data_IF_225362312444
#
_entry.id   IF_225362312444
#
_cell.length_a   1.000
_cell.length_b   1.000
_cell.length_c   1.000
_cell.angle_alpha   90.00
_cell.angle_beta   90.00
_cell.angle_gamma   90.00
#
_symmetry.space_group_name_H-M   'P 1'
#
loop_
_entity.id
_entity.type
_entity.pdbx_description
1 polymer ?
#
# COMPACT_ATOMS: atom_id res chain seq x y z
N UNK A 1 -17.40 -9.17 -3.37
CA UNK A 1 -15.80 -9.88 -2.95
C UNK A 1 -14.72 -9.43 -3.24
N UNK A 2 -14.50 -8.63 -4.67
CA UNK A 2 -13.31 -8.11 -5.16
C UNK A 2 -12.88 -6.26 -4.74
N UNK A 3 -14.06 -5.70 -4.25
CA UNK A 3 -13.30 -4.33 -3.94
C UNK A 3 -12.69 -4.13 -2.35
N UNK A 4 -12.42 -5.45 -1.62
CA UNK A 4 -11.83 -5.43 -0.55
C UNK A 4 -10.31 -5.43 -0.66
N UNK A 5 -10.00 -6.72 -1.81
CA UNK A 5 -8.82 -6.94 -1.58
C UNK A 5 -7.71 -5.61 -2.06
N UNK A 6 -8.58 -5.42 -3.01
CA UNK A 6 -8.13 -3.56 -3.64
C UNK A 6 -7.17 -2.64 -2.89
N UNK A 7 -8.40 -2.80 -2.06
CA UNK A 7 -8.21 -1.83 -0.84
C UNK A 7 -7.20 -1.87 0.10
N UNK A 8 -6.70 -3.45 0.58
CA UNK A 8 -5.65 -3.91 1.19
C UNK A 8 -4.74 -3.86 0.50
N UNK A 9 -4.49 -4.14 -0.60
CA UNK A 9 -3.33 -4.08 -1.27
C UNK A 9 -2.75 -2.73 -1.39
N UNK A 10 -3.34 -1.80 -1.57
CA UNK A 10 -2.87 -0.27 -1.87
C UNK A 10 -2.47 0.49 -0.16
N UNK A 11 -3.44 -0.12 0.51
CA UNK A 11 -2.88 0.32 1.97
C UNK A 11 -1.56 -0.54 2.67
N UNK A 12 -1.39 -1.62 2.27
CA UNK A 12 -0.29 -2.40 2.31
C UNK A 12 0.79 -1.28 1.44
N UNK A 13 0.66 -1.72 -0.03
CA UNK A 13 1.74 -0.46 -0.60
C UNK A 13 2.60 0.66 -0.07
N UNK A 14 1.24 1.45 -0.40
CA UNK A 14 1.48 2.77 0.34
C UNK A 14 1.97 3.12 1.88
N UNK A 15 1.48 1.67 2.87
CA UNK A 15 2.59 2.21 3.93
C UNK A 15 3.56 1.10 3.90
N UNK A 16 3.97 0.69 3.08
CA UNK A 16 5.52 0.24 2.67
C UNK A 16 6.23 1.08 2.51
N UNK A 17 5.46 2.13 1.00
CA UNK A 17 6.37 3.24 0.64
C UNK A 17 6.63 4.36 2.15
N UNK A 18 5.48 4.79 2.65
CA UNK A 18 5.78 5.72 4.05
C UNK A 18 6.62 4.96 4.67
N UNK A 19 7.10 3.67 5.28
CA UNK A 19 8.02 2.93 5.93
C UNK A 19 9.22 3.37 5.36
N UNK A 20 9.72 3.00 4.24
CA UNK A 20 10.58 2.94 3.51
C UNK A 20 11.16 3.99 3.45
N UNK A 21 10.87 5.22 2.84
CA UNK A 21 10.26 7.00 2.92
C UNK A 21 11.40 7.20 4.31
N UNK A 22 10.74 6.94 5.31
CA UNK A 22 10.71 6.80 6.80
C UNK A 22 11.96 6.30 7.12
N UNK A 23 12.29 5.03 6.37
CA UNK A 23 13.66 4.68 6.77
C UNK A 23 15.06 5.10 6.42
N UNK A 24 14.36 5.84 5.02
CA UNK A 24 15.67 6.40 4.30
C UNK A 24 16.20 8.21 4.92
N UNK A 25 14.83 8.55 5.44
CA UNK A 25 14.91 9.99 5.78
C UNK A 25 15.92 9.30 7.56
N UNK A 26 15.87 8.16 8.49
CA UNK A 26 16.45 7.94 9.57
C UNK A 26 17.94 7.82 8.83
N UNK A 27 18.61 6.54 7.77
CA UNK A 27 19.30 6.69 7.31
C UNK A 27 20.05 8.18 7.10
N UNK A 28 19.93 8.96 6.27
CA UNK A 28 20.71 10.05 6.22
C UNK A 28 20.63 11.00 7.44
N UNK A 29 19.86 10.73 8.09
CA UNK A 29 19.52 11.88 9.27
C UNK A 29 20.89 11.13 9.93
N UNK A 30 21.15 9.94 9.97
CA UNK A 30 22.05 9.21 10.68
C UNK A 30 23.51 9.57 10.42
N UNK A 31 23.62 9.34 9.10
CA UNK A 31 24.88 9.74 8.12
C UNK A 31 25.12 11.59 8.68
N UNK A 32 24.59 12.13 8.32
CA UNK A 32 24.50 14.03 8.44
C UNK A 32 24.42 13.80 10.45
N UNK A 33 24.72 13.37 10.92
CA UNK A 33 24.62 13.24 12.86
C UNK A 33 26.43 12.67 12.33
N UNK A 34 26.66 11.96 11.86
CA UNK A 34 27.54 11.17 11.58
C UNK A 34 28.90 12.12 11.36
N UNK A 35 28.64 12.39 9.94
CA UNK A 35 29.72 13.30 9.26
C UNK A 35 29.80 14.77 10.39
N UNK A 36 28.97 15.36 10.89
CA UNK A 36 28.45 16.42 11.49
C UNK A 36 29.15 16.52 12.99
N UNK A 37 28.39 15.64 13.77
CA UNK A 37 28.53 15.53 14.93
C UNK A 37 30.07 14.68 15.85
N UNK A 38 29.96 13.70 15.17
CA UNK A 38 31.21 12.65 15.19
C UNK A 38 32.68 13.44 14.57
N UNK A 39 33.42 13.53 15.36
CA UNK A 39 34.70 14.08 14.63
C UNK A 39 35.73 13.68 14.45
N UNK A 40 35.44 13.80 12.67
CA UNK A 40 36.24 13.25 11.73
C UNK A 40 37.06 11.19 11.79
N UNK A 41 35.81 10.92 11.58
CA UNK A 41 36.17 9.29 12.56
C UNK A 41 36.34 9.15 10.83
N UNK A 42 36.98 7.60 10.48
CA UNK A 42 37.32 7.25 9.06
C UNK A 42 36.27 6.86 8.03
N UNK A 43 35.03 7.25 7.91
CA UNK A 43 34.33 7.08 7.01
C UNK A 43 34.03 7.54 5.90
N UNK A 44 35.04 8.85 6.15
CA UNK A 44 34.92 10.37 4.49
C UNK A 44 35.38 9.08 3.70
N UNK A 45 35.75 8.33 3.43
CA UNK A 45 36.33 7.76 2.03
C UNK A 45 35.03 6.60 1.23
N UNK A 46 34.41 6.43 2.01
CA UNK A 46 33.68 5.29 1.51
C UNK A 46 32.32 5.62 -0.15
N UNK A 47 32.31 5.34 -0.74
CA UNK A 47 31.67 5.82 -2.01
C UNK A 47 30.23 5.55 -1.93
N UNK A 48 29.26 6.33 -1.64
CA UNK A 48 28.06 6.38 -1.24
C UNK A 48 26.99 5.76 -2.08
N UNK A 49 27.75 3.94 -2.25
CA UNK A 49 26.86 3.15 -3.36
C UNK A 49 25.39 3.11 -3.74
N UNK A 50 24.56 3.59 -2.55
CA UNK A 50 23.49 3.71 -1.65
C UNK A 50 22.24 4.60 -2.62
N UNK A 51 23.04 5.33 -3.33
CA UNK A 51 22.19 6.91 -3.79
C UNK A 51 21.37 6.47 -4.69
N UNK A 52 21.76 5.39 -5.41
CA UNK A 52 20.37 4.37 -6.58
C UNK A 52 19.25 4.07 -6.05
N UNK A 53 19.88 2.96 -5.09
CA UNK A 53 19.15 2.57 -3.84
C UNK A 53 17.94 3.15 -3.79
N UNK A 54 18.20 4.32 -3.02
CA UNK A 54 17.33 5.47 -3.03
C UNK A 54 16.34 6.16 -3.68
N UNK A 55 16.99 6.42 -4.93
CA UNK A 55 16.21 6.99 -5.88
C UNK A 55 15.15 5.64 -6.53
N UNK A 56 15.87 4.61 -6.37
CA UNK A 56 14.65 3.85 -7.04
C UNK A 56 13.61 3.30 -6.18
N UNK A 57 14.02 3.62 -4.68
CA UNK A 57 12.90 3.19 -3.62
C UNK A 57 11.65 4.72 -3.91
N UNK A 58 12.51 5.99 -3.72
CA UNK A 58 11.43 7.20 -4.00
C UNK A 58 10.47 7.02 -5.37
N UNK A 59 10.95 6.36 -6.34
CA UNK A 59 10.69 6.20 -7.79
C UNK A 59 9.33 5.39 -7.83
N UNK A 60 9.66 3.79 -6.71
CA UNK A 60 8.87 3.29 -6.73
C UNK A 60 7.16 3.57 -5.39
N UNK A 61 7.50 4.40 -4.85
CA UNK A 61 6.77 4.86 -3.86
C UNK A 61 6.08 5.76 -4.80
N UNK A 62 6.29 6.76 -5.73
CA UNK A 62 5.62 7.63 -6.79
C UNK A 62 5.10 6.98 -7.08
N UNK A 63 5.14 6.14 -8.15
CA UNK A 63 4.83 5.42 -9.24
C UNK A 63 3.38 4.26 -8.44
N UNK A 64 3.39 3.67 -7.10
CA UNK A 64 2.50 3.43 -6.52
C UNK A 64 1.41 4.17 -6.16
N UNK A 65 1.61 5.71 -5.58
CA UNK A 65 1.11 6.63 -5.38
C UNK A 65 -0.06 7.23 -6.39
N UNK A 66 0.74 6.95 -7.60
CA UNK A 66 0.00 7.33 -8.33
C UNK A 66 -1.01 6.09 -8.88
N UNK A 67 -0.85 4.96 -9.38
CA UNK A 67 -2.10 4.08 -9.31
C UNK A 67 -3.08 4.07 -8.37
N UNK A 68 -2.45 4.36 -6.96
CA UNK A 68 -3.69 4.39 -6.05
C UNK A 68 -4.14 5.55 -6.45
N UNK A 69 -4.20 7.05 -6.71
CA UNK A 69 -4.85 7.80 -7.18
C UNK A 69 -5.66 7.56 -8.48
N UNK A 70 -4.67 7.00 -9.30
CA UNK A 70 -5.47 6.36 -10.75
C UNK A 70 -6.93 5.93 -10.37
N UNK A 71 -6.40 4.80 -10.12
CA UNK A 71 -7.40 3.49 -9.52
C UNK A 71 -8.83 4.39 -8.64
N UNK A 72 -8.86 4.72 -8.14
CA UNK A 72 -9.55 5.36 -6.79
C UNK A 72 -10.77 6.57 -8.10
N UNK A 73 -9.40 7.38 -8.91
CA UNK A 73 -10.27 8.65 -9.82
C UNK A 73 -11.40 7.26 -10.71
N UNK A 74 -10.68 6.29 -11.37
CA UNK A 74 -11.32 5.64 -12.14
C UNK A 74 -12.60 5.27 -11.30
N UNK A 75 -12.81 4.54 -10.55
CA UNK A 75 -14.01 3.94 -9.38
C UNK A 75 -15.13 4.93 -9.60
N UNK A 76 -14.50 6.07 -9.21
CA UNK A 76 -15.49 7.27 -8.85
C UNK A 76 -16.03 7.77 -10.19
N UNK A 77 -15.28 7.81 -11.18
CA UNK A 77 -15.92 8.05 -12.30
C UNK A 77 -16.82 7.12 -13.09
N UNK A 78 -16.26 5.80 -12.94
CA UNK A 78 -17.79 4.62 -12.99
C UNK A 78 -19.15 4.88 -11.74
N UNK A 79 -19.15 6.19 -11.45
CA UNK A 79 -20.35 6.63 -10.15
C UNK A 79 -20.24 5.85 -9.23
N UNK A 80 -18.89 5.85 -8.45
CA UNK A 80 -18.95 5.37 -7.18
C UNK A 80 -18.47 6.43 -6.23
N UNK A 81 -19.53 7.39 -5.82
CA UNK A 81 -19.79 8.29 -5.43
C UNK A 81 -18.73 8.27 -3.71
N UNK A 82 -17.91 9.08 -3.64
CA UNK A 82 -16.62 8.84 -2.12
C UNK A 82 -15.76 7.91 -2.44
N UNK A 83 -15.56 7.09 -3.61
CA UNK A 83 -14.92 6.04 -3.50
C UNK A 83 -13.35 6.66 -3.45
N UNK A 84 -13.08 8.08 -4.12
CA UNK A 84 -11.82 8.36 -4.19
C UNK A 84 -11.19 8.65 -2.73
N UNK A 85 -12.07 9.83 -2.23
CA UNK A 85 -11.43 10.16 -0.15
C UNK A 85 -11.83 8.52 0.32
N UNK A 86 -12.90 7.69 0.22
CA UNK A 86 -12.63 6.39 0.45
C UNK A 86 -11.40 5.77 0.57
N UNK A 87 -10.30 5.26 -0.64
CA UNK A 87 -9.53 5.01 -0.91
C UNK A 87 -8.37 5.63 -0.82
N UNK A 88 -8.13 7.24 -0.60
CA UNK A 88 -7.03 7.68 -0.52
C UNK A 88 -6.97 7.77 1.19
N UNK A 89 -7.89 7.86 1.84
CA UNK A 89 -8.00 7.71 3.55
C UNK A 89 -8.11 6.88 4.50
N UNK A 90 -8.52 6.17 3.23
CA UNK A 90 -8.66 4.61 3.97
C UNK A 90 -7.52 3.59 3.84
N UNK A 91 -6.18 4.13 3.17
CA UNK A 91 -5.08 3.56 3.24
C UNK A 91 -4.11 4.17 4.10
N UNK A 92 -4.42 5.03 4.44
CA UNK A 92 -3.91 6.11 5.66
C UNK A 92 -4.02 5.57 6.88
N UNK A 93 -4.42 5.00 7.96
CA UNK A 93 -4.12 4.71 9.61
C UNK A 93 -4.38 6.14 10.09
N UNK A 94 -5.30 6.50 10.94
CA UNK A 94 -4.87 7.04 11.66
C UNK A 94 -3.53 6.80 12.66
N UNK A 95 -3.17 8.14 13.00
CA UNK A 95 -1.95 7.91 13.83
C UNK A 95 -2.15 7.80 15.23
N UNK A 96 -2.07 6.52 15.94
CA UNK A 96 -2.22 6.00 17.07
C UNK A 96 -1.18 5.40 17.65
N UNK A 97 -0.78 5.09 19.27
CA UNK A 97 0.47 4.50 19.45
C UNK A 97 0.82 3.02 18.89
N UNK A 98 -0.27 2.49 18.39
CA UNK A 98 -0.26 1.01 18.03
C UNK A 98 0.19 1.13 16.62
N UNK A 99 -0.16 2.19 16.22
CA UNK A 99 0.30 2.59 14.61
C UNK A 99 1.08 3.05 14.94
N UNK A 100 2.05 4.05 15.42
CA UNK A 100 3.32 4.82 15.52
C UNK A 100 4.43 3.46 15.61
N UNK A 101 3.59 2.79 16.94
CA UNK A 101 4.92 1.74 17.40
C UNK A 101 5.03 0.37 16.17
N UNK A 102 4.59 -0.18 15.55
CA UNK A 102 4.62 -0.93 14.40
C UNK A 102 4.57 0.05 13.07
N UNK A 103 5.00 1.20 12.92
CA UNK A 103 5.56 1.93 12.26
C UNK A 103 6.86 2.10 12.22
N UNK A 104 7.57 2.34 13.57
CA UNK A 104 8.86 2.51 13.87
C UNK A 104 9.43 1.66 14.09
N UNK A 105 9.24 0.40 14.55
CA UNK A 105 9.62 -0.88 14.61
C UNK A 105 9.72 -1.41 12.77
N UNK A 106 8.93 -1.51 12.20
CA UNK A 106 9.11 -1.48 10.50
C UNK A 106 9.95 -0.55 10.01
N UNK A 107 10.41 0.75 10.69
CA UNK A 107 11.58 1.77 9.96
C UNK A 107 12.63 0.99 10.59
N UNK A 108 12.62 0.22 11.89
CA UNK A 108 14.16 0.19 12.19
C UNK A 108 14.86 -1.31 11.59
N UNK A 109 13.49 -1.94 10.96
CA UNK A 109 13.76 -3.26 10.50
C UNK A 109 14.44 -3.07 9.08
N UNK A 110 13.66 -1.70 8.44
CA UNK A 110 14.11 -1.40 7.17
C UNK A 110 15.50 -0.61 6.90
N UNK A 111 15.36 0.12 8.31
CA UNK A 111 16.70 0.83 8.34
C UNK A 111 18.17 0.25 9.00
N UNK A 112 17.87 -1.02 8.89
CA UNK A 112 18.94 -2.55 9.57
C UNK A 112 19.03 -2.66 8.47
N UNK A 113 18.07 -2.97 7.45
CA UNK A 113 18.38 -3.86 6.29
C UNK A 113 18.98 -3.28 5.35
N UNK A 114 19.10 -1.74 5.38
CA UNK A 114 19.85 -0.89 4.70
C UNK A 114 21.16 -1.12 5.04
N UNK A 115 21.78 -1.09 6.03
CA UNK A 115 22.69 -1.33 7.18
C UNK A 115 23.62 -2.35 6.55
N UNK A 116 22.73 -3.82 6.72
CA UNK A 116 23.01 -4.88 6.34
C UNK A 116 23.79 -4.98 4.77
N UNK A 117 22.87 -4.48 3.96
CA UNK A 117 22.89 -4.67 2.64
C UNK A 117 24.47 -3.57 1.77
N UNK A 118 24.18 -2.09 2.81
CA UNK A 118 25.40 -1.52 2.07
C UNK A 118 26.92 -2.14 3.20
N UNK A 119 27.12 -2.90 3.56
CA UNK A 119 28.28 -3.50 4.79
C UNK A 119 28.37 -4.88 3.98
N UNK A 120 27.56 -5.31 3.70
CA UNK A 120 27.23 -6.67 2.67
C UNK A 120 27.87 -6.38 0.79
N UNK A 121 27.56 -5.00 0.34
CA UNK A 121 28.21 -4.38 -0.65
C UNK A 121 29.42 -3.84 -0.40
N UNK A 122 29.95 -3.80 0.94
CA UNK A 122 30.92 -2.81 0.76
C UNK A 122 32.25 -4.32 1.36
N UNK A 123 31.53 -5.56 1.25
CA UNK A 123 32.39 -6.27 2.22
C UNK A 123 32.79 -6.44 3.68
N UNK A 124 31.93 -5.48 4.47
CA UNK A 124 32.39 -5.36 5.67
C UNK A 124 31.15 -6.93 6.26
N UNK A 125 31.56 -7.45 7.17
CA UNK A 125 30.69 -8.30 7.82
C UNK A 125 30.00 -7.23 8.91
N UNK A 126 28.60 -7.46 8.90
CA UNK A 126 27.69 -7.00 10.11
C UNK A 126 26.97 -7.91 11.21
N UNK A 127 28.06 -7.64 11.90
CA UNK A 127 27.89 -9.07 13.04
C UNK A 127 26.59 -8.65 13.94
N UNK A 128 25.98 -7.89 14.19
CA UNK A 128 25.02 -7.51 15.02
C UNK A 128 24.42 -6.42 14.39
N UNK A 129 23.32 -6.13 15.62
CA UNK A 129 22.00 -4.91 15.13
C UNK A 129 22.38 -3.37 15.62
N UNK A 130 23.52 -3.37 16.17
CA UNK A 130 24.02 -2.17 16.17
C UNK A 130 25.21 -1.82 15.17
N UNK A 131 25.73 -2.89 14.66
CA UNK A 131 26.64 -2.51 13.20
C UNK A 131 25.51 -2.03 11.98
N UNK A 132 24.62 -2.58 12.36
CA UNK A 132 23.53 -2.63 10.95
C UNK A 132 22.70 -1.39 11.25
N UNK A 133 22.42 -0.51 12.68
CA UNK A 133 22.42 0.73 12.99
C UNK A 133 23.02 1.87 13.10
N UNK A 134 24.55 1.58 12.41
CA UNK A 134 25.37 2.84 12.54
C UNK A 134 26.16 2.71 13.74
N UNK A 135 26.32 1.34 14.57
CA UNK A 135 27.19 1.49 15.64
C UNK A 135 26.15 2.09 16.66
N UNK A 136 25.22 2.45 16.91
CA UNK A 136 24.59 3.36 18.10
C UNK A 136 22.97 3.09 17.55
N UNK A 137 22.47 2.17 18.40
CA UNK A 137 21.27 1.85 18.43
C UNK A 137 20.21 2.70 19.27
N UNK A 138 21.09 3.54 20.45
CA UNK A 138 20.25 4.53 21.23
C UNK A 138 19.71 5.61 19.96
N UNK A 139 21.16 5.97 19.28
CA UNK A 139 20.53 7.12 18.14
C UNK A 139 19.68 7.13 16.89
N UNK A 140 20.11 5.70 16.59
CA UNK A 140 19.14 5.51 15.46
C UNK A 140 17.64 5.34 16.44
N UNK A 141 17.23 4.67 16.96
CA UNK A 141 16.29 4.79 18.34
C UNK A 141 15.33 5.96 18.16
N UNK A 142 16.24 6.78 18.55
CA UNK A 142 16.19 8.39 18.90
C UNK A 142 15.47 9.51 17.43
N UNK A 143 16.41 8.90 16.41
CA UNK A 143 16.15 9.35 15.02
C UNK A 143 14.82 8.79 14.31
N UNK A 144 14.99 7.34 14.97
CA UNK A 144 12.99 6.76 14.60
C UNK A 144 11.72 7.45 15.16
N UNK A 145 12.44 7.42 16.58
CA UNK A 145 11.49 8.01 17.39
C UNK A 145 10.75 9.51 17.04
N UNK A 146 11.49 10.38 16.83
CA UNK A 146 11.11 11.77 16.37
C UNK A 146 10.35 11.44 14.80
N UNK A 147 11.22 11.12 13.63
CA UNK A 147 10.97 11.03 12.30
C UNK A 147 9.45 10.56 12.04
N UNK A 148 9.17 9.20 13.05
CA UNK A 148 7.71 8.64 13.31
C UNK A 148 6.84 8.99 13.03
N UNK A 149 6.39 9.85 14.01
CA UNK A 149 5.39 11.09 14.31
C UNK A 149 5.25 11.92 12.73
N UNK A 150 6.28 12.53 12.56
CA UNK A 150 6.64 13.66 11.73
C UNK A 150 5.99 12.92 10.27
N UNK A 151 6.66 12.03 9.49
CA UNK A 151 6.29 11.08 8.93
C UNK A 151 4.90 10.82 8.83
N UNK A 152 4.31 9.91 9.54
CA UNK A 152 2.80 9.54 9.92
C UNK A 152 2.28 10.81 9.57
N UNK A 153 2.40 12.25 10.49
CA UNK A 153 1.68 12.85 10.43
C UNK A 153 1.57 13.63 8.82
N UNK A 154 2.89 13.66 8.00
CA UNK A 154 3.04 14.19 6.96
C UNK A 154 2.33 13.63 6.08
N UNK A 155 2.14 12.20 6.15
CA UNK A 155 1.69 11.44 5.14
C UNK A 155 0.27 11.58 5.46
N UNK A 156 -0.51 11.80 6.42
CA UNK A 156 -1.86 12.08 6.63
C UNK A 156 -2.20 13.40 6.27
N UNK A 157 -1.59 14.62 6.28
CA UNK A 157 -1.69 15.85 5.43
C UNK A 157 -1.79 15.51 4.11
N UNK A 158 -0.59 14.72 3.83
CA UNK A 158 -0.38 14.63 1.78
C UNK A 158 -2.03 14.00 1.65
N UNK A 159 -2.69 12.76 2.22
CA UNK A 159 -3.80 12.27 1.49
C UNK A 159 -4.84 13.12 1.67
N UNK A 160 -5.03 13.73 3.36
CA UNK A 160 -5.88 14.63 3.09
C UNK A 160 -6.61 16.30 1.64
N UNK A 161 -4.69 16.44 1.81
CA UNK A 161 -4.72 17.87 0.69
C UNK A 161 -5.14 17.11 -0.68
N UNK A 162 -4.75 15.86 -0.64
CA UNK A 162 -5.20 14.78 -1.97
C UNK A 162 -6.51 14.58 -2.69
N UNK A 163 -7.06 14.26 -1.24
CA UNK A 163 -8.72 14.35 -1.13
C UNK A 163 -9.02 15.56 -1.40
N UNK A 164 -8.79 16.67 -1.00
CA UNK A 164 -8.98 17.71 -1.36
C UNK A 164 -9.05 18.60 -2.46
N UNK A 165 -8.15 17.77 -3.26
CA UNK A 165 -7.94 18.48 -4.73
C UNK A 165 -8.62 17.17 -5.54
N UNK A 166 -9.45 16.53 -5.22
CA UNK A 166 -10.21 15.97 -5.94
C UNK A 166 -10.75 16.22 -7.23
N UNK A 167 -10.69 17.79 -7.31
CA UNK A 167 -11.18 18.10 -8.88
C UNK A 167 -10.52 18.15 -9.55
N UNK A 168 -9.13 18.37 -9.20
CA UNK A 168 -7.95 18.53 -9.64
C UNK A 168 -7.53 17.60 -10.48
N UNK A 169 -7.45 16.47 -9.75
CA UNK A 169 -6.93 15.03 -9.65
C UNK A 169 -7.61 14.35 -11.13
N UNK A 170 -9.23 14.67 -10.87
CA UNK A 170 -10.05 13.94 -11.77
C UNK A 170 -9.60 14.83 -13.21
N UNK A 171 -9.47 16.20 -13.33
CA UNK A 171 -9.39 16.71 -14.54
C UNK A 171 -7.92 16.18 -15.38
N UNK A 172 -6.49 15.88 -14.27
CA UNK A 172 -5.90 15.46 -15.15
C UNK A 172 -5.93 13.96 -15.82
N UNK A 173 -6.69 13.13 -14.90
CA UNK A 173 -7.48 12.13 -15.05
C UNK A 173 -8.03 11.66 -16.33
N UNK A 174 -8.73 12.67 -16.34
CA UNK A 174 -9.83 12.57 -17.33
C UNK A 174 -8.86 13.38 -18.60
N UNK A 175 -8.40 14.37 -18.70
CA UNK A 175 -7.69 14.38 -19.51
C UNK A 175 -6.44 13.96 -20.39
N UNK A 176 -5.75 12.61 -19.31
CA UNK A 176 -5.32 11.65 -20.25
C UNK A 176 -5.88 10.77 -20.69
N UNK A 177 -7.13 10.09 -20.15
CA UNK A 177 -8.02 9.72 -20.93
C UNK A 177 -8.39 10.01 -21.99
N UNK A 178 -8.68 11.54 -22.49
CA UNK A 178 -8.91 11.81 -23.69
C UNK A 178 -7.97 12.13 -24.68
N UNK A 179 -6.66 12.18 -23.93
CA UNK A 179 -5.91 11.83 -24.99
C UNK A 179 -5.39 10.68 -25.46
N UNK A 180 -6.09 9.99 -24.90
CA UNK A 180 -5.58 8.54 -25.39
C UNK A 180 -6.28 8.02 -26.48
N UNK A 181 -6.20 7.90 -27.96
CA UNK A 181 -7.28 7.67 -28.70
C UNK A 181 -8.30 6.54 -28.18
N UNK A 182 -8.99 6.62 -27.98
CA UNK A 182 -10.02 5.76 -27.77
C UNK A 182 -9.58 4.50 -28.69
N UNK A 183 -8.91 3.45 -27.95
CA UNK A 183 -8.55 2.22 -28.92
C UNK A 183 -10.18 1.56 -28.83
N UNK A 184 -10.13 1.91 -30.44
CA UNK A 184 -11.41 1.88 -30.88
C UNK A 184 -11.87 0.00 -30.82
N UNK A 185 -13.05 0.15 -29.63
CA UNK A 185 -13.40 -0.90 -29.20
C UNK A 185 -13.04 -2.52 -29.93
N UNK A 186 -12.18 -2.92 -29.53
CA UNK A 186 -11.30 -4.06 -29.86
C UNK A 186 -12.46 -4.82 -30.39
N UNK A 187 -12.86 -4.85 -31.84
CA UNK A 187 -13.76 -5.70 -32.66
C UNK A 187 -14.33 -6.82 -31.77
N UNK A 188 -15.41 -6.25 -30.81
CA UNK A 188 -15.50 -7.79 -30.06
C UNK A 188 -16.39 -8.97 -31.51
N UNK A 189 -15.12 -9.73 -31.29
CA UNK A 189 -15.39 -10.48 -32.36
C UNK A 189 -16.70 -11.08 -32.21
N UNK A 190 -17.62 -10.86 -33.38
CA UNK A 190 -18.61 -10.98 -32.99
C UNK A 190 -18.80 -12.46 -32.79
N UNK A 191 -19.37 -13.19 -31.87
CA UNK A 191 -18.99 -14.38 -32.24
C UNK A 191 -20.57 -14.05 -32.25
N UNK A 192 -21.18 -14.10 -33.78
CA UNK A 192 -22.28 -14.36 -34.46
C UNK A 192 -23.01 -15.90 -34.44
N UNK A 193 -21.57 -16.80 -33.20
CA UNK A 193 -22.95 -17.70 -32.85
C UNK A 193 -24.44 -16.95 -32.06
N UNK A 194 -24.83 -16.68 -33.09
CA UNK A 194 -26.35 -17.00 -32.72
C UNK A 194 -27.22 -17.50 -31.63
N UNK A 195 -27.45 -16.98 -31.03
CA UNK A 195 -27.98 -17.87 -29.47
C UNK A 195 -28.98 -19.07 -29.99
N UNK A 196 -27.78 -20.71 -30.25
CA UNK A 196 -28.40 -21.66 -31.15
C UNK A 196 -29.33 -22.21 -29.61
N UNK A 197 -30.27 -22.22 -30.07
CA UNK A 197 -31.60 -22.49 -29.14
C UNK A 197 -30.96 -23.74 -28.02
N UNK A 198 -30.47 -23.99 -26.97
CA UNK A 198 -30.24 -24.78 -26.21
C UNK A 198 -31.07 -25.95 -26.03
N UNK A 199 -31.24 -26.62 -27.21
CA UNK A 199 -32.40 -27.53 -27.36
C UNK A 199 -32.66 -28.51 -26.22
N UNK A 200 -33.59 -28.74 -25.67
CA UNK A 200 -34.28 -28.92 -24.09
C UNK A 200 -33.62 -30.11 -23.47
N UNK A 201 -32.40 -30.23 -23.31
CA UNK A 201 -32.06 -31.55 -22.52
C UNK A 201 -32.26 -31.87 -21.58
N UNK A 202 -33.64 -32.03 -21.14
CA UNK A 202 -34.46 -32.69 -20.17
C UNK A 202 -33.35 -33.58 -19.06
N UNK A 203 -32.72 -32.97 -18.29
CA UNK A 203 -31.66 -33.60 -17.47
C UNK A 203 -32.33 -34.49 -15.99
N UNK A 204 -32.32 -35.74 -16.19
CA UNK A 204 -32.71 -36.29 -15.47
C UNK A 204 -32.88 -36.52 -13.99
N UNK A 205 -31.91 -35.61 -13.88
CA UNK A 205 -31.61 -35.42 -12.08
C UNK A 205 -32.41 -34.40 -11.66
N UNK A 206 -33.55 -33.83 -12.53
CA UNK A 206 -34.79 -32.36 -12.39
C UNK A 206 -35.73 -32.88 -11.50
N UNK A 207 -35.54 -34.92 -11.90
CA UNK A 207 -36.92 -35.73 -11.61
C UNK A 207 -36.88 -35.82 -9.87
N UNK A 208 -35.65 -35.76 -8.96
CA UNK A 208 -36.08 -36.75 -8.15
C UNK A 208 -35.90 -36.02 -6.73
N UNK A 209 -35.63 -34.59 -6.54
CA UNK A 209 -35.86 -33.77 -5.63
C UNK A 209 -37.32 -33.63 -5.04
N UNK A 210 -38.10 -34.13 -4.99
CA UNK A 210 -39.58 -34.26 -4.41
C UNK A 210 -39.37 -34.25 -3.18
N UNK A 211 -40.47 -33.38 -2.20
CA UNK A 211 -40.79 -32.78 -1.16
C UNK A 211 -40.23 -33.96 -0.05
N UNK A 212 -39.69 -33.28 0.83
CA UNK A 212 -40.06 -33.43 2.60
C UNK A 212 -40.67 -32.53 3.22
N UNK A 213 -41.88 -32.70 3.59
CA UNK A 213 -42.25 -31.76 4.22
C UNK A 213 -41.98 -31.36 5.74
N UNK A 214 -41.68 -29.89 6.30
CA UNK A 214 -41.42 -29.80 7.11
C UNK A 214 -42.15 -30.48 8.67
N UNK A 215 -41.30 -30.61 9.56
CA UNK A 215 -41.97 -31.38 10.84
C UNK A 215 -42.64 -30.60 11.23
N UNK A 216 -44.12 -30.91 11.76
CA UNK A 216 -45.25 -30.38 12.30
C UNK A 216 -44.88 -30.09 13.63
N UNK A 217 -44.39 -29.04 14.00
CA UNK A 217 -44.50 -28.94 15.56
C UNK A 217 -45.55 -29.22 16.49
N UNK A 218 -46.17 -30.27 17.02
CA UNK A 218 -46.77 -30.23 18.13
C UNK A 218 -46.50 -29.22 19.32
N UNK A 219 -47.55 -27.92 19.44
CA UNK A 219 -47.95 -27.49 20.47
C UNK A 219 -48.72 -28.50 21.46
N UNK A 220 -48.33 -28.75 22.74
CA UNK A 220 -48.64 -29.34 23.85
C UNK A 220 -49.89 -27.96 24.84
N UNK A 221 -50.65 -28.30 24.83
CA UNK A 221 -51.37 -27.25 26.40
C UNK A 221 -51.25 -27.35 27.65
N UNK A 222 -50.33 -26.77 28.00
CA UNK A 222 -50.58 -26.53 29.42
C UNK A 222 -51.75 -25.97 29.91
N UNK A 223 -52.11 -26.73 31.04
CA UNK A 223 -53.24 -26.71 31.69
C UNK A 223 -53.26 -26.10 33.13
N UNK A 224 -53.91 -25.39 33.18
CA UNK A 224 -53.53 -24.47 34.87
C UNK A 224 -54.86 -25.03 35.30
#
# INVERSE_FOLDING_TARGET
MGTFRTGAVLASATAACAIALNALCAHVALDVIGDFALRHDAYDDDPHGSRPALVALAAAAALTALVVVALAAHRELRGERGAFRAIVLGAVPRPGPLVLAAFAALTTLALAGMGALDGWLAGAPVDDLGDALGGSPLLAGTVIAVLTPLAALAWRRLAEALAASRAAVFAVVAGFLRLTPAAAPAPVLALDGAPRPLGARRSVLARRGGKRAPPRLLRSPIRI
#
